data_IF_847550373219
#
_entry.id   IF_847550373219
#
_cell.length_a   1.000
_cell.length_b   1.000
_cell.length_c   1.000
_cell.angle_alpha   90.00
_cell.angle_beta   90.00
_cell.angle_gamma   90.00
#
_symmetry.space_group_name_H-M   'P 1'
#
loop_
_entity.id
_entity.type
_entity.pdbx_description
1 polymer ?
#
# COMPACT_ATOMS: atom_id res chain seq x y z
N UNK A 1 -17.09 -30.13 -21.77
CA UNK A 1 -18.80 -29.49 -21.26
C UNK A 1 -18.40 -29.57 -20.01
N UNK A 2 -17.53 -30.06 -18.80
CA UNK A 2 -17.04 -30.26 -18.03
C UNK A 2 -16.27 -28.99 -17.30
N UNK A 3 -15.16 -28.64 -18.45
CA UNK A 3 -14.14 -27.66 -17.99
C UNK A 3 -15.09 -25.80 -17.71
N UNK A 4 -16.36 -25.92 -18.41
CA UNK A 4 -17.13 -24.82 -18.22
C UNK A 4 -17.78 -24.77 -17.56
N UNK A 5 -18.34 -25.62 -16.69
CA UNK A 5 -18.98 -25.79 -15.92
C UNK A 5 -18.40 -25.43 -14.28
N UNK A 6 -16.88 -26.01 -14.30
CA UNK A 6 -16.18 -26.17 -13.25
C UNK A 6 -15.35 -24.19 -13.00
N UNK A 7 -15.50 -23.93 -13.86
CA UNK A 7 -15.28 -22.66 -14.11
C UNK A 7 -16.14 -21.40 -13.88
N UNK A 8 -17.54 -21.81 -14.24
CA UNK A 8 -18.73 -21.10 -13.79
C UNK A 8 -19.20 -21.09 -12.38
N UNK A 9 -18.82 -22.84 -11.52
CA UNK A 9 -19.41 -22.75 -10.32
C UNK A 9 -18.17 -22.04 -9.44
N UNK A 10 -16.50 -21.84 -9.57
CA UNK A 10 -16.16 -20.81 -9.48
C UNK A 10 -15.71 -19.86 -9.19
N UNK A 11 -16.55 -19.44 -10.24
CA UNK A 11 -16.67 -18.04 -10.51
C UNK A 11 -17.91 -17.57 -9.59
N UNK A 12 -19.03 -18.83 -9.70
CA UNK A 12 -20.06 -18.23 -8.27
C UNK A 12 -19.67 -18.21 -7.28
N UNK A 13 -18.93 -19.15 -6.82
CA UNK A 13 -18.13 -19.01 -5.58
C UNK A 13 -17.65 -18.19 -4.98
N UNK A 14 -16.93 -17.04 -5.59
CA UNK A 14 -15.81 -15.91 -5.85
C UNK A 14 -17.24 -14.54 -5.70
N UNK A 15 -18.33 -14.83 -6.42
CA UNK A 15 -19.47 -13.65 -6.14
C UNK A 15 -19.59 -13.59 -4.92
N UNK A 16 -20.41 -15.09 -4.63
CA UNK A 16 -21.13 -14.88 -3.07
C UNK A 16 -19.94 -14.33 -1.96
N UNK A 17 -18.36 -15.07 -1.71
CA UNK A 17 -17.52 -14.64 -1.20
C UNK A 17 -17.37 -13.17 -0.94
N UNK A 18 -17.35 -12.28 -2.19
CA UNK A 18 -17.49 -10.47 -2.07
C UNK A 18 -18.52 -10.06 -1.42
N UNK A 19 -19.55 -10.68 -1.77
CA UNK A 19 -20.85 -10.38 -1.34
C UNK A 19 -20.93 -10.33 0.16
N UNK A 20 -20.40 -11.32 0.90
CA UNK A 20 -19.97 -11.73 2.43
C UNK A 20 -18.92 -10.78 3.17
N UNK A 21 -17.78 -10.21 1.90
CA UNK A 21 -16.83 -9.10 2.37
C UNK A 21 -17.40 -7.99 2.37
N UNK A 22 -17.92 -7.91 1.47
CA UNK A 22 -18.87 -6.46 1.43
C UNK A 22 -19.84 -6.49 2.55
N UNK A 23 -20.75 -7.03 3.43
CA UNK A 23 -21.69 -7.10 4.32
C UNK A 23 -20.87 -7.19 5.32
N UNK A 24 -19.49 -7.52 5.70
CA UNK A 24 -18.82 -7.67 7.06
C UNK A 24 -18.23 -6.42 7.30
N UNK A 25 -17.81 -5.78 5.50
CA UNK A 25 -16.94 -4.45 5.87
C UNK A 25 -18.39 -3.27 6.47
N UNK A 26 -19.10 -3.04 6.18
CA UNK A 26 -20.23 -2.17 6.78
C UNK A 26 -20.13 -2.01 8.29
N UNK A 27 -19.88 -3.35 8.95
CA UNK A 27 -19.59 -3.62 10.47
C UNK A 27 -18.62 -3.00 11.11
N UNK A 28 -17.71 -2.48 10.10
CA UNK A 28 -16.39 -1.36 10.75
C UNK A 28 -16.25 -0.12 10.25
N UNK A 29 -16.07 0.56 11.64
CA UNK A 29 -15.93 2.21 11.05
C UNK A 29 -14.97 2.85 10.22
N UNK A 30 -13.98 1.69 10.17
CA UNK A 30 -12.81 2.10 9.34
C UNK A 30 -12.06 1.07 8.87
N UNK A 31 -11.83 0.40 7.33
CA UNK A 31 -11.57 -0.39 7.28
C UNK A 31 -9.93 -0.48 6.33
N UNK A 32 -9.19 -0.94 5.98
CA UNK A 32 -8.06 -0.85 5.16
C UNK A 32 -7.56 -2.16 4.71
N UNK A 33 -7.37 -1.95 3.60
CA UNK A 33 -6.61 -3.19 2.46
C UNK A 33 -5.27 -2.67 2.14
N UNK A 34 -4.45 -3.75 2.70
CA UNK A 34 -2.92 -3.70 2.40
C UNK A 34 -2.55 -4.94 1.63
N UNK A 35 -2.04 -4.87 0.94
CA UNK A 35 -1.60 -6.06 -0.40
C UNK A 35 -0.34 -6.36 0.33
N UNK A 36 0.04 -7.26 0.68
CA UNK A 36 0.85 -8.19 1.00
C UNK A 36 1.41 -9.29 -0.14
N UNK A 37 2.90 -9.53 -0.46
CA UNK A 37 3.41 -10.02 -0.96
C UNK A 37 3.42 -11.44 -0.55
N UNK A 38 2.88 -12.68 -1.56
CA UNK A 38 2.89 -14.14 -1.03
C UNK A 38 4.24 -14.71 -0.23
N UNK A 39 5.50 -14.12 -0.44
CA UNK A 39 6.45 -14.22 0.08
C UNK A 39 6.80 -13.71 1.11
N UNK A 40 5.86 -12.69 1.60
CA UNK A 40 5.36 -12.70 3.13
C UNK A 40 4.63 -12.96 3.98
N UNK A 41 3.56 -13.21 2.90
CA UNK A 41 2.36 -14.15 3.87
C UNK A 41 2.31 -15.63 4.16
N UNK A 42 3.47 -15.63 4.38
CA UNK A 42 3.73 -17.60 4.36
C UNK A 42 2.49 -17.80 6.06
N UNK A 43 3.01 -16.89 7.19
CA UNK A 43 1.57 -17.67 8.21
C UNK A 43 0.53 -17.80 7.42
N UNK A 44 -0.05 -17.37 6.87
CA UNK A 44 -1.73 -17.18 5.69
C UNK A 44 -1.45 -18.70 5.04
N UNK A 45 -0.58 -18.67 3.74
CA UNK A 45 -0.47 -19.53 3.28
C UNK A 45 0.21 -21.26 4.10
N UNK A 46 0.60 -20.94 5.11
CA UNK A 46 0.78 -22.59 5.36
C UNK A 46 -0.54 -23.54 6.70
N UNK A 47 -0.90 -21.69 6.72
CA UNK A 47 -2.29 -22.30 7.78
C UNK A 47 -3.48 -23.08 7.03
N UNK A 48 -3.43 -22.28 5.85
CA UNK A 48 -4.40 -23.02 4.43
C UNK A 48 -4.01 -23.97 3.82
N UNK A 49 -2.57 -24.23 4.18
CA UNK A 49 -2.02 -25.76 3.39
C UNK A 49 -1.80 -26.45 4.33
N UNK A 50 -2.01 -26.38 5.48
CA UNK A 50 -2.23 -27.30 6.80
C UNK A 50 -3.60 -27.76 7.15
N UNK A 51 -4.53 -27.04 6.82
CA UNK A 51 -6.35 -27.23 7.13
C UNK A 51 -6.49 -27.65 6.07
N UNK A 52 -5.84 -27.86 4.24
CA UNK A 52 -6.27 -28.66 3.51
C UNK A 52 -5.73 -29.83 3.22
N UNK A 53 -4.56 -30.28 3.96
CA UNK A 53 -3.90 -31.69 4.34
C UNK A 53 -4.40 -32.43 5.37
N UNK A 54 -4.67 -31.59 6.23
CA UNK A 54 -5.85 -32.57 7.32
C UNK A 54 -7.04 -33.44 6.58
N UNK A 55 -6.85 -34.20 6.87
CA UNK A 55 -8.11 -35.25 6.44
C UNK A 55 -8.68 -35.48 7.83
N UNK A 56 -9.81 -34.52 8.25
CA UNK A 56 -10.79 -35.05 9.42
C UNK A 56 -11.53 -35.62 9.23
N UNK A 57 -10.87 -37.48 10.06
CA UNK A 57 -11.87 -38.29 9.91
C UNK A 57 -13.19 -37.83 10.42
N UNK A 58 -14.36 -38.07 9.73
CA UNK A 58 -15.76 -37.71 10.24
C UNK A 58 -16.26 -38.37 11.25
N UNK A 59 -15.61 -39.80 11.61
CA UNK A 59 -15.83 -40.43 12.56
C UNK A 59 -15.04 -39.63 14.23
N UNK A 60 -14.60 -38.75 14.45
CA UNK A 60 -13.98 -38.11 15.66
C UNK A 60 -14.98 -36.48 15.28
N UNK A 61 -15.80 -36.70 16.72
CA UNK A 61 -16.48 -35.19 16.58
C UNK A 61 -15.61 -34.17 17.19
N UNK A 62 -14.92 -33.70 15.84
CA UNK A 62 -14.10 -32.28 16.36
C UNK A 62 -15.22 -31.40 16.82
N UNK A 63 -14.73 -31.29 18.02
CA UNK A 63 -14.95 -30.52 19.10
C UNK A 63 -15.17 -29.05 18.67
N UNK A 64 -16.54 -28.48 17.79
CA UNK A 64 -16.58 -27.64 17.07
C UNK A 64 -16.61 -26.28 18.01
N UNK A 65 -15.49 -25.44 17.29
CA UNK A 65 -14.95 -24.29 18.50
C UNK A 65 -16.07 -23.53 18.32
N UNK A 66 -16.92 -23.24 19.40
CA UNK A 66 -18.30 -22.31 19.81
C UNK A 66 -18.22 -21.29 19.36
N UNK A 67 -17.91 -20.52 18.48
CA UNK A 67 -18.21 -18.78 18.15
C UNK A 67 -19.46 -18.44 18.88
N UNK A 68 -19.28 -18.15 19.94
CA UNK A 68 -20.24 -17.19 20.88
C UNK A 68 -19.85 -15.85 20.52
N UNK A 69 -21.14 -15.16 20.17
CA UNK A 69 -21.05 -13.83 20.50
C UNK A 69 -20.58 -13.30 21.64
N UNK A 70 -20.11 -12.37 22.13
CA UNK A 70 -19.71 -11.73 23.60
C UNK A 70 -20.06 -10.32 23.63
N UNK A 71 -21.07 -9.96 24.49
CA UNK A 71 -22.07 -8.88 24.68
C UNK A 71 -20.45 -7.92 25.03
N UNK A 72 -19.33 -8.21 25.81
CA UNK A 72 -18.31 -7.58 25.56
C UNK A 72 -16.96 -7.97 24.91
N UNK A 73 -16.21 -6.93 24.71
CA UNK A 73 -14.80 -7.47 24.33
C UNK A 73 -14.06 -8.55 24.98
N UNK A 74 -12.81 -9.75 24.51
CA UNK A 74 -13.01 -10.80 24.87
C UNK A 74 -11.71 -9.85 25.47
N UNK A 75 -11.72 -9.18 25.77
CA UNK A 75 -10.19 -8.69 26.31
C UNK A 75 -10.73 -8.05 27.73
N UNK A 76 -12.13 -8.23 28.44
CA UNK A 76 -12.54 -8.17 29.42
C UNK A 76 -12.82 -9.65 29.85
N UNK A 77 -12.20 -10.46 29.31
CA UNK A 77 -12.16 -11.78 29.51
C UNK A 77 -11.14 -12.23 30.93
N UNK A 78 -11.73 -12.62 32.14
CA UNK A 78 -10.61 -13.41 33.10
C UNK A 78 -9.47 -14.04 32.50
N UNK A 79 -9.59 -14.56 31.41
CA UNK A 79 -8.75 -15.54 31.17
C UNK A 79 -7.70 -14.39 30.46
N UNK A 80 -7.81 -13.61 29.55
CA UNK A 80 -7.45 -12.74 28.74
C UNK A 80 -6.91 -11.49 29.53
N UNK A 81 -7.28 -11.24 30.65
CA UNK A 81 -6.59 -10.62 32.17
C UNK A 81 -5.37 -10.94 32.60
N UNK A 82 -5.60 -12.48 33.02
CA UNK A 82 -4.32 -12.98 33.40
C UNK A 82 -3.20 -13.54 32.23
N UNK A 83 -3.69 -13.55 31.46
CA UNK A 83 -2.75 -13.09 30.19
C UNK A 83 -1.77 -12.15 29.43
N UNK A 84 -2.74 -10.72 29.59
CA UNK A 84 -2.05 -9.79 29.87
C UNK A 84 -1.04 -9.34 30.67
N UNK A 85 -1.36 -9.60 32.39
CA UNK A 85 -0.13 -9.64 33.12
C UNK A 85 0.30 -10.65 33.27
N UNK A 86 0.72 -11.57 32.38
CA UNK A 86 2.08 -12.94 32.13
C UNK A 86 2.79 -11.97 31.20
N UNK A 87 2.15 -11.39 30.14
CA UNK A 87 2.41 -10.54 29.16
C UNK A 87 3.38 -9.23 29.56
N UNK A 88 2.47 -8.41 30.16
CA UNK A 88 3.23 -6.95 30.47
C UNK A 88 4.59 -7.54 31.39
N UNK A 89 4.11 -8.33 32.18
CA UNK A 89 6.18 -8.83 33.08
C UNK A 89 7.24 -9.10 31.67
N UNK A 90 6.39 -9.64 30.80
CA UNK A 90 7.31 -10.17 29.93
C UNK A 90 7.79 -8.86 29.13
N UNK A 91 6.87 -7.55 28.34
CA UNK A 91 6.85 -6.98 27.86
C UNK A 91 7.39 -5.68 28.23
N UNK A 92 8.46 -5.39 29.48
CA UNK A 92 9.14 -4.97 30.07
C UNK A 92 10.85 -4.67 28.99
N UNK A 93 10.52 -6.19 27.75
CA UNK A 93 11.68 -5.77 27.03
C UNK A 93 11.46 -5.52 26.15
N UNK A 94 10.37 -5.57 25.48
CA UNK A 94 9.61 -5.26 24.07
C UNK A 94 9.62 -3.49 23.58
N UNK A 95 9.56 -2.27 24.58
CA UNK A 95 9.08 -1.02 24.32
C UNK A 95 9.91 -0.58 23.28
N UNK A 96 11.30 -1.32 23.50
CA UNK A 96 12.45 -0.67 21.99
C UNK A 96 12.39 -1.19 20.67
N UNK A 97 10.52 -2.30 20.53
CA UNK A 97 10.68 -2.77 19.34
C UNK A 97 9.34 -1.79 18.30
N UNK A 98 8.71 -0.64 19.33
CA UNK A 98 7.57 -0.45 19.09
C UNK A 98 7.66 0.81 18.75
N UNK A 99 9.01 1.70 19.28
CA UNK A 99 9.72 2.88 18.58
C UNK A 99 9.87 2.83 17.31
N UNK A 100 10.34 1.71 17.25
CA UNK A 100 10.97 0.95 15.49
C UNK A 100 10.15 1.09 14.55
N UNK A 101 9.01 0.39 14.72
CA UNK A 101 7.63 0.69 13.98
C UNK A 101 6.87 1.45 13.24
N UNK A 102 6.88 2.76 14.25
CA UNK A 102 6.27 3.98 13.55
C UNK A 102 7.38 4.51 12.66
N UNK A 103 8.71 4.81 13.17
CA UNK A 103 10.21 5.22 11.78
C UNK A 103 9.65 4.42 10.69
N UNK A 104 9.93 3.09 10.90
CA UNK A 104 9.76 2.31 9.59
C UNK A 104 7.98 2.72 9.05
N UNK A 105 7.34 2.97 9.31
CA UNK A 105 6.28 3.40 9.25
C UNK A 105 6.08 5.14 8.22
N UNK A 106 6.96 5.73 8.60
CA UNK A 106 7.40 6.78 7.90
C UNK A 106 8.27 7.02 7.30
N UNK A 107 9.48 6.20 6.95
CA UNK A 107 10.09 6.13 6.32
C UNK A 107 9.05 4.88 5.17
N UNK A 108 8.21 4.26 5.03
CA UNK A 108 7.91 3.37 4.39
C UNK A 108 6.18 4.44 3.76
N UNK A 109 5.73 5.24 3.81
CA UNK A 109 4.60 5.80 3.83
C UNK A 109 4.93 7.40 2.88
N UNK A 110 6.37 7.89 3.21
CA UNK A 110 7.34 9.01 2.16
C UNK A 110 6.75 8.40 1.02
N UNK A 111 5.60 8.08 0.15
CA UNK A 111 5.43 8.18 -1.13
C UNK A 111 5.80 9.24 -2.11
N UNK A 112 7.37 9.86 -1.89
CA UNK A 112 7.37 10.90 -2.51
C UNK A 112 7.26 10.92 -4.14
N UNK A 113 6.69 12.56 -4.66
CA UNK A 113 6.34 11.78 -5.89
C UNK A 113 7.51 11.59 -6.68
N UNK A 114 6.93 10.91 -7.78
CA UNK A 114 8.34 10.18 -8.89
C UNK A 114 9.38 11.30 -9.30
N UNK A 115 8.87 12.73 -10.03
CA UNK A 115 9.43 13.64 -9.73
C UNK A 115 10.61 14.33 -8.78
N UNK A 116 10.02 13.86 -7.35
CA UNK A 116 10.85 14.60 -6.01
C UNK A 116 12.44 15.03 -6.01
N UNK A 117 13.11 14.10 -6.79
CA UNK A 117 14.57 14.04 -7.01
C UNK A 117 14.87 15.09 -8.05
N UNK A 118 14.18 14.88 -9.06
CA UNK A 118 14.52 16.13 -9.91
C UNK A 118 14.26 17.30 -10.15
N UNK A 119 13.19 17.60 -9.07
CA UNK A 119 12.96 18.95 -8.69
C UNK A 119 13.32 19.57 -7.58
N UNK A 120 14.12 18.56 -5.98
CA UNK A 120 15.27 19.13 -5.53
C UNK A 120 16.13 19.64 -5.55
N UNK A 121 16.87 18.73 -6.75
CA UNK A 121 17.88 19.07 -7.46
C UNK A 121 17.82 20.49 -8.23
N UNK A 122 16.65 20.86 -9.19
CA UNK A 122 16.48 22.43 -9.68
C UNK A 122 16.62 23.54 -8.50
N UNK A 123 15.89 23.09 -7.43
CA UNK A 123 15.33 24.19 -6.40
C UNK A 123 17.13 24.41 -5.49
N UNK A 124 17.61 23.56 -4.43
CA UNK A 124 18.59 23.31 -3.99
C UNK A 124 20.08 22.82 -4.41
N UNK A 125 20.46 22.36 -5.60
CA UNK A 125 21.06 22.18 -6.33
C UNK A 125 21.72 20.46 -5.68
N UNK A 126 21.14 19.85 -4.82
CA UNK A 126 20.94 18.69 -3.80
C UNK A 126 20.43 17.53 -4.62
N UNK A 127 21.30 16.08 -4.04
CA UNK A 127 21.46 15.14 -4.35
C UNK A 127 20.30 14.11 -3.06
N UNK A 128 19.28 13.28 -3.06
CA UNK A 128 19.01 12.55 -2.05
C UNK A 128 20.22 11.72 -1.48
N UNK A 129 19.99 12.06 0.06
CA UNK A 129 21.04 11.69 1.26
C UNK A 129 21.82 10.17 1.40
N UNK A 130 20.48 9.35 0.31
CA UNK A 130 21.21 7.95 0.20
C UNK A 130 22.15 7.62 -1.34
N UNK A 131 22.01 9.06 -2.34
CA UNK A 131 22.50 8.83 -3.31
C UNK A 131 23.80 8.43 -4.01
N UNK A 132 24.49 7.26 -4.30
CA UNK A 132 25.55 7.03 -4.77
C UNK A 132 26.15 7.93 -5.79
N UNK A 133 26.88 8.19 -6.40
CA UNK A 133 27.52 8.83 -7.70
C UNK A 133 27.32 8.20 -8.82
N UNK A 134 26.92 6.97 -9.13
CA UNK A 134 26.19 6.42 -10.02
C UNK A 134 24.62 7.26 -10.16
N UNK A 135 23.75 7.34 -9.51
CA UNK A 135 22.83 7.85 -9.36
C UNK A 135 22.16 9.22 -9.72
N UNK A 136 23.58 10.30 -9.62
CA UNK A 136 23.38 11.44 -9.39
C UNK A 136 23.33 11.78 -11.13
N UNK A 137 23.92 10.62 -11.30
CA UNK A 137 23.98 10.92 -13.41
C UNK A 137 22.84 10.93 -14.11
N UNK A 138 21.89 9.97 -13.73
CA UNK A 138 20.43 9.59 -13.86
C UNK A 138 19.78 11.24 -13.86
N UNK A 139 20.06 11.68 -12.97
CA UNK A 139 19.20 13.08 -12.26
C UNK A 139 19.50 14.24 -13.00
N UNK A 140 20.64 14.39 -13.18
CA UNK A 140 21.26 15.66 -13.93
C UNK A 140 20.66 15.60 -15.33
N UNK A 141 21.08 14.15 -15.97
CA UNK A 141 20.35 13.76 -17.15
C UNK A 141 19.04 14.14 -17.63
N UNK A 142 18.14 13.31 -16.53
CA UNK A 142 17.04 13.39 -16.42
C UNK A 142 16.63 15.18 -16.51
N UNK A 143 16.98 16.15 -15.24
CA UNK A 143 16.95 17.63 -15.08
C UNK A 143 16.88 18.05 -16.05
N UNK A 144 17.54 17.95 -17.28
CA UNK A 144 18.15 18.56 -19.19
C UNK A 144 16.79 18.74 -19.29
N UNK A 145 15.55 17.92 -19.20
CA UNK A 145 14.32 18.15 -19.84
C UNK A 145 13.12 18.73 -19.37
N UNK A 146 13.71 18.91 -17.95
CA UNK A 146 12.65 20.16 -16.93
C UNK A 146 13.02 20.87 -17.01
N UNK A 147 11.80 21.70 -16.63
CA UNK A 147 11.82 23.34 -15.83
C UNK A 147 11.00 24.13 -15.14
N UNK A 148 11.63 24.62 -14.31
CA UNK A 148 10.54 25.48 -13.28
C UNK A 148 9.98 26.84 -13.95
N UNK A 149 8.35 26.48 -13.45
CA UNK A 149 7.84 28.24 -14.23
C UNK A 149 7.06 28.24 -12.85
N UNK A 150 6.81 29.34 -12.34
CA UNK A 150 5.96 29.95 -11.29
C UNK A 150 5.78 29.00 -10.14
N UNK A 151 7.28 28.00 -9.74
CA UNK A 151 7.35 27.17 -8.55
C UNK A 151 7.01 25.56 -8.94
N UNK A 152 6.02 25.77 -9.93
CA UNK A 152 5.61 24.36 -10.62
C UNK A 152 6.97 23.40 -11.23
N UNK A 153 7.08 22.24 -11.59
CA UNK A 153 7.72 21.92 -12.58
C UNK A 153 7.66 21.50 -13.77
N UNK A 154 8.05 21.49 -14.84
CA UNK A 154 7.78 21.26 -16.09
C UNK A 154 8.33 19.82 -16.64
N UNK A 155 7.86 19.18 -17.71
CA UNK A 155 8.65 18.28 -18.46
C UNK A 155 8.55 18.93 -20.07
N UNK A 156 9.79 19.06 -20.78
CA UNK A 156 9.72 19.54 -22.21
C UNK A 156 8.92 18.34 -23.06
N UNK A 157 8.11 18.52 -23.53
CA UNK A 157 7.72 17.24 -24.77
C UNK A 157 8.29 17.82 -25.78
N UNK A 158 8.95 16.92 -26.92
CA UNK A 158 9.28 16.87 -28.06
C UNK A 158 9.02 18.00 -28.84
N UNK A 159 8.08 17.84 -28.98
CA UNK A 159 6.73 19.14 -29.86
C UNK A 159 7.18 20.74 -29.06
N UNK A 160 7.63 20.76 -28.29
CA UNK A 160 7.61 21.65 -27.64
C UNK A 160 7.20 22.40 -26.43
N UNK A 161 5.87 21.47 -26.31
CA UNK A 161 4.83 21.50 -24.61
C UNK A 161 5.37 21.20 -23.77
N UNK A 162 4.80 22.12 -22.46
CA UNK A 162 5.09 22.12 -21.32
C UNK A 162 4.28 20.98 -20.70
N UNK A 163 4.60 20.11 -19.94
CA UNK A 163 3.59 18.85 -19.34
C UNK A 163 4.00 19.50 -17.71
N UNK A 164 2.86 19.54 -17.10
CA UNK A 164 2.87 19.56 -15.65
C UNK A 164 3.54 18.48 -15.48
N UNK A 165 4.61 17.98 -14.20
CA UNK A 165 4.65 17.03 -13.18
C UNK A 165 3.53 17.10 -12.48
N UNK A 166 2.86 15.71 -11.93
CA UNK A 166 2.23 15.95 -10.57
C UNK A 166 2.23 14.30 -9.98
N UNK A 167 2.02 14.32 -8.87
CA UNK A 167 2.08 13.40 -7.85
C UNK A 167 0.71 12.42 -8.36
N UNK A 168 0.82 10.96 -7.76
CA UNK A 168 -0.38 10.37 -8.08
C UNK A 168 -1.71 10.65 -7.41
N UNK A 169 -1.44 11.42 -6.21
CA UNK A 169 -2.56 11.69 -5.81
C UNK A 169 -3.16 13.27 -6.40
N UNK A 170 -2.07 13.87 -7.01
CA UNK A 170 -2.93 15.45 -7.55
C UNK A 170 -3.30 14.88 -9.26
N UNK A 171 -2.73 13.73 -9.64
CA UNK A 171 -3.33 13.05 -10.94
C UNK A 171 -4.57 12.94 -10.94
N UNK A 172 -5.32 12.03 -9.82
CA UNK A 172 -6.39 11.53 -9.58
C UNK A 172 -7.44 12.69 -9.41
N UNK A 173 -7.21 13.89 -8.63
CA UNK A 173 -8.22 15.06 -8.48
C UNK A 173 -8.06 15.28 -9.72
N UNK A 174 -9.79 15.69 -10.09
CA UNK A 174 -9.94 16.45 -11.25
C UNK A 174 -10.06 17.90 -11.03
N UNK A 175 -9.51 18.06 -10.15
CA UNK A 175 -9.97 19.79 -9.75
C UNK A 175 -7.93 20.58 -9.68
N UNK A 176 -7.77 21.10 -10.95
CA UNK A 176 -7.02 22.32 -10.78
C UNK A 176 -6.11 22.50 -10.28
N UNK A 177 -4.81 23.09 -11.05
CA UNK A 177 -3.81 23.83 -11.55
C UNK A 177 -3.92 24.83 -12.65
N UNK A 178 -4.71 25.71 -12.55
CA UNK A 178 -5.06 26.87 -13.83
C UNK A 178 -3.96 27.77 -13.53
N UNK A 179 -2.73 27.81 -14.08
CA UNK A 179 -1.63 28.78 -14.11
C UNK A 179 -2.42 30.42 -14.60
N UNK A 180 -2.91 31.38 -13.70
CA UNK A 180 -3.22 32.56 -13.83
C UNK A 180 -1.95 33.04 -14.57
N UNK A 181 -1.58 33.87 -15.61
CA UNK A 181 -0.59 34.09 -15.93
C UNK A 181 -0.01 33.22 -17.72
N UNK A 182 -0.29 34.12 -19.00
CA UNK A 182 0.09 34.04 -19.96
C UNK A 182 -0.51 32.94 -21.17
N UNK A 183 -0.89 32.70 -21.66
CA UNK A 183 -1.84 32.23 -23.10
C UNK A 183 -1.11 31.78 -24.10
N UNK A 184 0.16 30.97 -23.79
CA UNK A 184 1.26 30.66 -24.56
C UNK A 184 1.17 29.13 -24.62
N UNK A 185 0.87 28.42 -23.32
CA UNK A 185 0.89 27.15 -23.13
C UNK A 185 -0.23 26.17 -23.43
N UNK A 186 0.27 25.41 -24.11
CA UNK A 186 -0.72 24.09 -23.96
C UNK A 186 -0.03 23.23 -23.37
N UNK A 187 -1.40 23.12 -22.35
CA UNK A 187 -0.98 22.09 -21.33
C UNK A 187 -1.69 20.36 -21.51
N UNK A 188 -0.49 19.14 -21.33
CA UNK A 188 -0.61 18.04 -20.97
C UNK A 188 -0.45 17.25 -19.80
N UNK A 189 -1.03 16.65 -19.49
CA UNK A 189 -0.64 15.87 -17.71
C UNK A 189 0.46 14.20 -18.55
N UNK A 190 1.95 14.35 -17.95
CA UNK A 190 2.96 13.76 -18.04
C UNK A 190 2.46 12.95 -16.74
N UNK A 191 2.69 11.12 -16.72
CA UNK A 191 2.39 10.44 -15.85
C UNK A 191 4.08 9.92 -15.59
N UNK A 192 4.67 9.90 -14.73
CA UNK A 192 5.65 8.84 -14.16
C UNK A 192 5.72 7.63 -15.09
N UNK A 193 6.75 6.76 -15.74
CA UNK A 193 6.62 5.82 -15.91
C UNK A 193 7.04 5.02 -14.19
N UNK A 194 6.22 4.19 -13.56
CA UNK A 194 6.29 3.68 -12.51
C UNK A 194 8.03 3.14 -12.41
N UNK A 195 8.56 3.11 -11.21
CA UNK A 195 9.76 2.49 -11.30
C UNK A 195 9.60 1.39 -11.28
N UNK A 196 10.43 0.44 -12.65
CA UNK A 196 10.43 -1.06 -12.40
C UNK A 196 11.76 -1.76 -11.59
N UNK A 197 11.27 -1.98 -10.27
CA UNK A 197 12.33 -2.38 -9.37
C UNK A 197 12.91 -3.54 -9.95
N UNK A 198 13.92 -3.85 -10.02
CA UNK A 198 14.69 -4.67 -10.38
C UNK A 198 14.55 -6.14 -9.09
#
# INVERSE_FOLDING_TARGET
>A
MQTQAHTQAALQAQLEAQDLVTLLAKQFRQLIYIHTPRSQNILADTVASLASSLSFPLSRSVETINVQRLEAPSTQDPWFINLRSSLVLKAERKEAKEILLMELVEMILEERPWYHEIEQYYRDGTFPEEAEVEDRRPIRRAALKYTIISGVLYRRALNGMLLCCLSDEEAWKPSCREPEVDSLLTWTRSRGKGKASM
#
